data_IF_573838269930
#
_entry.id   IF_573838269930
#
_cell.length_a   1.000
_cell.length_b   1.000
_cell.length_c   1.000
_cell.angle_alpha   90.00
_cell.angle_beta   90.00
_cell.angle_gamma   90.00
#
_symmetry.space_group_name_H-M   'P 1'
#
loop_
_entity.id
_entity.type
_entity.pdbx_description
1 polymer ?
#
# COMPACT_ATOMS: atom_id res chain seq x y z
N UNK A 1 11.70 15.63 0.49
CA UNK A 1 12.59 14.34 -0.42
C UNK A 1 11.26 13.68 -0.19
N UNK A 2 11.19 13.77 -2.01
CA UNK A 2 9.25 12.66 -2.36
C UNK A 2 10.53 11.16 -1.63
N UNK A 3 9.63 10.91 -0.49
CA UNK A 3 10.40 9.67 0.00
C UNK A 3 10.41 8.61 -0.83
N UNK A 4 11.13 7.85 -1.10
CA UNK A 4 11.26 6.84 -2.32
C UNK A 4 10.23 5.57 -1.96
N UNK A 5 9.99 5.47 -3.23
CA UNK A 5 9.06 4.32 -2.90
C UNK A 5 9.02 3.35 -2.64
N UNK A 6 10.44 3.09 -2.84
CA UNK A 6 11.31 1.44 -2.40
C UNK A 6 11.16 1.56 -0.44
N UNK A 7 11.41 2.94 0.23
CA UNK A 7 11.65 3.25 1.49
C UNK A 7 10.16 2.96 1.90
N UNK A 8 9.13 3.41 1.01
CA UNK A 8 7.68 3.09 1.67
C UNK A 8 7.57 1.80 1.52
N UNK A 9 8.08 0.88 0.68
CA UNK A 9 7.72 -0.55 0.43
C UNK A 9 8.12 -1.25 1.56
N UNK A 10 9.66 -1.00 1.79
CA UNK A 10 10.40 -1.50 2.84
C UNK A 10 9.86 -1.50 4.50
N UNK A 11 8.88 -0.33 4.51
CA UNK A 11 8.61 0.12 5.27
C UNK A 11 6.98 -1.01 5.93
N UNK A 12 6.30 -1.03 4.69
CA UNK A 12 5.09 -1.20 4.28
C UNK A 12 5.02 -3.01 4.33
N UNK A 13 5.64 -3.61 3.54
CA UNK A 13 6.14 -4.87 3.24
C UNK A 13 5.91 -6.15 4.77
N UNK A 14 6.67 -5.68 5.75
CA UNK A 14 6.80 -6.53 6.71
C UNK A 14 5.37 -6.66 7.09
N UNK A 15 4.26 -5.20 7.41
CA UNK A 15 3.42 -4.80 7.78
C UNK A 15 2.01 -5.69 7.51
N UNK A 16 2.14 -5.24 6.32
CA UNK A 16 1.03 -5.95 5.47
C UNK A 16 1.33 -8.12 5.44
N UNK A 17 2.45 -8.22 5.52
CA UNK A 17 2.58 -9.74 5.81
C UNK A 17 2.47 -10.23 7.08
N UNK A 18 2.70 -9.61 8.00
CA UNK A 18 2.14 -9.46 9.34
C UNK A 18 0.94 -9.60 9.61
N UNK A 19 -0.27 -9.53 9.07
CA UNK A 19 -1.50 -9.21 8.74
C UNK A 19 -2.52 -10.00 7.56
N UNK A 20 -1.36 -10.98 6.90
CA UNK A 20 -1.72 -12.20 6.33
C UNK A 20 -2.10 -11.99 4.79
N UNK A 21 -1.46 -10.79 4.39
CA UNK A 21 -1.45 -10.22 2.91
C UNK A 21 -0.21 -10.61 2.31
N UNK A 22 -0.48 -10.46 0.74
CA UNK A 22 1.04 -9.91 0.45
C UNK A 22 1.15 -8.75 -0.27
N UNK A 23 2.01 -7.53 0.08
CA UNK A 23 2.06 -6.37 -0.55
C UNK A 23 2.28 -6.34 -2.16
N UNK A 24 1.96 -6.38 -3.55
CA UNK A 24 1.73 -6.66 -4.57
C UNK A 24 2.70 -5.15 -5.26
N UNK A 25 2.34 -3.97 -4.80
CA UNK A 25 2.66 -2.57 -5.57
C UNK A 25 2.24 -1.65 -4.59
N UNK A 26 3.27 -0.76 -4.71
CA UNK A 26 3.32 1.06 -3.78
C UNK A 26 3.37 1.66 -4.61
N UNK A 27 1.88 2.87 -4.57
CA UNK A 27 2.78 4.15 -5.53
C UNK A 27 2.30 5.38 -4.77
N UNK A 28 3.38 6.48 -5.36
CA UNK A 28 3.13 7.96 -4.24
C UNK A 28 2.81 8.42 -6.05
N UNK A 29 1.37 9.32 -5.85
CA UNK A 29 1.28 10.27 -7.40
C UNK A 29 0.30 10.88 -7.03
N UNK A 30 0.26 11.33 -8.58
CA UNK A 30 -1.25 12.38 -8.00
C UNK A 30 -0.98 13.83 -8.37
N UNK A 31 -1.78 14.56 -9.79
CA UNK A 31 -1.09 15.64 -10.19
C UNK A 31 -2.09 17.06 -9.40
N UNK A 32 -2.87 16.66 -8.69
CA UNK A 32 -3.71 17.79 -8.55
C UNK A 32 -3.89 17.49 -6.79
N UNK A 33 -4.21 16.38 -6.01
CA UNK A 33 -4.32 15.33 -4.60
C UNK A 33 -3.36 14.76 -4.74
N UNK A 34 -2.19 14.28 -3.98
CA UNK A 34 -1.22 13.27 -3.89
C UNK A 34 -1.86 11.80 -3.28
N UNK A 35 -1.63 10.85 -3.97
CA UNK A 35 -2.56 9.78 -3.47
C UNK A 35 -1.01 8.27 -3.36
N UNK A 36 -1.36 7.68 -2.26
CA UNK A 36 -0.38 6.92 -1.71
C UNK A 36 -1.67 5.52 -2.02
N UNK A 37 -1.00 5.31 -3.37
CA UNK A 37 -1.76 3.44 -3.79
C UNK A 37 -1.18 2.77 -3.37
N UNK A 38 -1.54 1.90 -2.92
CA UNK A 38 -1.04 -0.14 -2.94
C UNK A 38 -1.90 -1.26 -2.83
N UNK A 39 -1.51 -1.85 -3.30
CA UNK A 39 -2.13 -3.29 -3.65
C UNK A 39 -1.70 -4.31 -2.65
N UNK A 40 -2.80 -5.19 -2.35
CA UNK A 40 -2.70 -6.30 -1.46
C UNK A 40 -3.18 -7.50 -2.13
N UNK A 41 -2.62 -8.84 -1.89
CA UNK A 41 -3.33 -9.77 -2.13
C UNK A 41 -3.50 -11.09 -1.30
N UNK A 42 -3.97 -12.18 -1.25
CA UNK A 42 -4.26 -13.11 -0.39
C UNK A 42 -4.77 -14.55 -1.46
N UNK A 43 -4.26 -15.24 -1.01
CA UNK A 43 -4.53 -16.78 -1.56
C UNK A 43 -6.49 -16.86 -1.78
N UNK A 44 -6.93 -16.41 -1.36
CA UNK A 44 -8.46 -16.49 -0.94
C UNK A 44 -9.11 -14.94 -1.65
N UNK A 45 -8.55 -14.14 -2.52
CA UNK A 45 -9.08 -13.20 -2.75
C UNK A 45 -8.54 -11.72 -1.44
N UNK A 46 -9.00 -11.07 -2.21
CA UNK A 46 -9.11 -9.73 -0.97
C UNK A 46 -10.78 -9.42 -1.03
N UNK A 47 -11.13 -8.64 -0.07
CA UNK A 47 -12.34 -7.94 0.28
C UNK A 47 -12.20 -7.05 1.06
N UNK A 48 -13.52 -5.83 1.08
CA UNK A 48 -13.36 -4.65 1.67
C UNK A 48 -12.81 -4.30 3.00
N UNK A 49 -13.46 -5.72 3.90
CA UNK A 49 -13.17 -5.36 5.53
C UNK A 49 -11.47 -5.78 5.56
N UNK A 50 -10.76 -6.68 4.64
CA UNK A 50 -9.34 -6.41 3.85
C UNK A 50 -8.54 -5.39 3.84
N UNK A 51 -8.76 -4.43 3.05
CA UNK A 51 -8.30 -2.95 2.23
C UNK A 51 -8.79 -2.37 3.79
N UNK A 52 -9.63 -2.51 4.43
CA UNK A 52 -10.02 -1.43 5.74
C UNK A 52 -9.18 -1.97 6.80
N UNK A 53 -8.87 -2.96 6.83
CA UNK A 53 -7.49 -3.40 8.13
C UNK A 53 -6.15 -3.17 7.87
N UNK A 54 -5.90 -3.16 6.60
CA UNK A 54 -4.85 -2.52 6.15
C UNK A 54 -4.60 -1.43 5.90
N UNK A 55 -5.39 -0.34 5.82
CA UNK A 55 -5.55 0.82 5.67
C UNK A 55 -5.34 1.41 6.93
N UNK A 56 -6.12 0.94 7.90
CA UNK A 56 -5.65 1.74 9.41
C UNK A 56 -4.55 0.99 9.84
N UNK A 57 -3.62 0.21 9.36
CA UNK A 57 -2.76 -0.17 9.94
C UNK A 57 -1.56 0.53 9.48
N UNK A 58 -1.88 0.79 8.24
CA UNK A 58 -0.50 1.49 7.33
C UNK A 58 -0.81 3.13 7.43
N UNK A 59 -2.51 3.23 7.69
CA UNK A 59 -2.46 5.25 8.45
C UNK A 59 -1.65 5.02 9.54
N UNK A 60 -1.47 4.52 10.63
CA UNK A 60 -1.47 4.64 11.89
C UNK A 60 0.44 4.53 11.82
N UNK A 61 0.92 3.84 11.41
CA UNK A 61 2.41 3.64 11.06
C UNK A 61 2.99 4.93 10.15
N UNK A 62 2.42 5.48 8.99
CA UNK A 62 2.46 6.43 8.11
C UNK A 62 2.69 7.87 8.90
N UNK A 63 1.87 7.91 10.13
CA UNK A 63 1.56 9.17 10.69
C UNK A 63 2.76 9.25 11.66
N UNK A 64 3.00 7.98 12.61
CA UNK A 64 4.60 7.73 13.39
C UNK A 64 5.66 8.28 12.48
N UNK A 65 6.04 7.62 11.29
CA UNK A 65 7.19 7.67 10.81
C UNK A 65 7.42 9.15 10.05
N UNK A 66 6.61 9.18 9.84
CA UNK A 66 6.35 11.28 9.05
C UNK A 66 6.91 11.19 7.86
N UNK A 67 6.60 9.79 6.96
CA UNK A 67 7.00 9.63 5.69
C UNK A 67 6.39 10.35 4.54
N UNK A 68 5.60 11.28 4.46
CA UNK A 68 4.58 11.36 3.19
C UNK A 68 4.38 13.12 3.54
N UNK A 69 4.69 13.88 2.92
CA UNK A 69 4.86 15.35 3.39
C UNK A 69 3.29 15.38 3.13
N UNK A 70 2.97 16.56 3.13
CA UNK A 70 1.93 17.25 3.18
C UNK A 70 0.43 16.07 2.80
N UNK A 71 -1.00 16.62 2.59
CA UNK A 71 -1.93 15.80 2.11
C UNK A 71 -2.00 15.29 1.24
N UNK A 72 -2.12 13.85 1.51
CA UNK A 72 -2.67 12.63 0.66
C UNK A 72 -3.75 12.04 0.79
N UNK A 73 -4.41 11.39 -0.17
CA UNK A 73 -5.36 9.86 -0.07
C UNK A 73 -4.53 8.88 -0.07
N UNK A 74 -4.73 7.87 1.31
CA UNK A 74 -4.22 6.07 1.30
C UNK A 74 -5.53 5.66 0.23
N UNK A 75 -5.15 5.06 -0.77
CA UNK A 75 -6.15 4.03 -0.94
C UNK A 75 -5.05 2.77 -0.88
N UNK A 76 -5.71 1.41 -0.60
CA UNK A 76 -5.77 0.03 -0.05
C UNK A 76 -6.90 -0.51 -1.14
N UNK A 77 -6.02 -1.52 -2.30
CA UNK A 77 -6.91 -2.13 -2.87
C UNK A 77 -6.45 -3.49 -3.35
N UNK A 78 -7.22 -4.40 -3.88
CA UNK A 78 -6.56 -5.74 -4.85
C UNK A 78 -6.09 -5.38 -6.12
N UNK A 79 -5.14 -5.82 -6.34
CA UNK A 79 -4.66 -6.22 -8.15
C UNK A 79 -6.30 -6.38 -8.92
N UNK A 80 -7.04 -7.31 -8.57
CA UNK A 80 -7.72 -7.81 -9.01
C UNK A 80 -7.62 -9.07 -9.88
N UNK A 81 -8.37 -9.79 -10.55
CA UNK A 81 -8.12 -10.89 -11.65
C UNK A 81 -7.40 -10.62 -12.74
N UNK A 82 -7.64 -8.99 -13.19
CA UNK A 82 -7.29 -8.38 -14.73
C UNK A 82 -5.45 -8.33 -14.64
N UNK A 83 -4.46 -8.30 -13.87
CA UNK A 83 -3.13 -7.99 -13.40
C UNK A 83 -2.64 -9.58 -13.78
N UNK A 84 -1.74 -10.08 -14.76
CA UNK A 84 -0.70 -11.24 -14.46
C UNK A 84 0.32 -10.52 -13.39
N UNK A 85 0.63 -11.32 -12.45
CA UNK A 85 1.34 -11.21 -11.63
C UNK A 85 2.66 -11.53 -12.10
N UNK A 86 3.19 -10.33 -12.60
CA UNK A 86 4.37 -10.06 -13.31
C UNK A 86 5.67 -9.50 -12.13
N UNK A 87 5.97 -10.55 -11.34
CA UNK A 87 7.12 -9.70 -10.26
C UNK A 87 8.34 -10.43 -10.99
N UNK A 88 8.91 -8.97 -11.52
CA UNK A 88 10.19 -8.89 -12.14
C UNK A 88 11.10 -8.46 -11.05
N UNK A 89 12.15 -9.63 -11.02
CA UNK A 89 13.33 -9.59 -10.18
C UNK A 89 14.01 -8.20 -10.64
#
# INVERSE_FOLDING_TARGET
VLGDVIELRSLLEPMVERLGYELVHVTLGGSKTRALRMFIDAPGGITVDDCERVSRQVSDVLAVEDMVEGEYTLEVSSPGLDRPLVKHE
#
